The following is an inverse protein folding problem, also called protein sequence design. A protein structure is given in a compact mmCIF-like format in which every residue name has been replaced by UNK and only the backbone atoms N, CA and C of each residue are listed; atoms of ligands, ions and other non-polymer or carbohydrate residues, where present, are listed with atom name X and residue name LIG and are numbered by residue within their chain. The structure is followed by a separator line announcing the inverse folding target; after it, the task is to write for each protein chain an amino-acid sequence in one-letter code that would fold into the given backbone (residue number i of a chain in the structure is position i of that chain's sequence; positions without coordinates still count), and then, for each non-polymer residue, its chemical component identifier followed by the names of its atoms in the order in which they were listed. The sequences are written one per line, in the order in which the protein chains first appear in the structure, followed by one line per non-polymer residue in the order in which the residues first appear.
data_IF_987592798606
#
_entry.id   IF_987592798606
#
_cell.length_a   1.000
_cell.length_b   1.000
_cell.length_c   1.000
_cell.angle_alpha   90.00
_cell.angle_beta   90.00
_cell.angle_gamma   90.00
#
_symmetry.space_group_name_H-M   'P 1'
#
loop_
_entity.id
_entity.type
_entity.pdbx_description
1 polymer ?
#
# COMPACT_ATOMS: atom_id res chain seq x y z
N UNK A 1 -11.13 -26.10 -0.04
CA UNK A 1 -10.52 -24.87 -0.39
C UNK A 1 -9.25 -24.98 -0.42
N UNK A 2 -8.16 -24.89 -1.63
CA UNK A 2 -6.82 -25.01 -1.92
C UNK A 2 -6.29 -24.00 -0.84
N UNK A 3 -5.00 -24.70 -0.12
CA UNK A 3 -4.23 -23.93 0.62
C UNK A 3 -3.27 -23.31 -0.28
N UNK A 4 -3.37 -22.04 -0.13
CA UNK A 4 -2.21 -21.17 -0.47
C UNK A 4 -1.06 -20.86 -0.14
N UNK A 5 0.01 -21.28 -0.77
CA UNK A 5 1.35 -21.03 0.31
C UNK A 5 2.76 -20.79 -0.73
N UNK A 6 3.24 -19.83 -0.36
CA UNK A 6 4.08 -18.92 -0.32
C UNK A 6 5.61 -19.42 0.41
N UNK A 7 6.73 -20.00 -0.63
CA UNK A 7 7.87 -19.86 0.60
C UNK A 7 7.47 -21.08 1.90
N UNK A 8 6.83 -21.76 1.79
CA UNK A 8 6.84 -23.02 2.45
C UNK A 8 5.73 -22.29 3.60
N UNK A 9 5.13 -21.26 3.64
CA UNK A 9 3.75 -20.40 4.70
C UNK A 9 2.60 -20.89 3.85
N UNK A 10 1.64 -21.45 4.76
CA UNK A 10 -0.10 -21.08 4.35
C UNK A 10 -0.14 -19.73 4.70
N UNK A 11 -0.58 -19.34 3.48
CA UNK A 11 -1.71 -18.16 3.78
C UNK A 11 -2.69 -17.90 4.56
N UNK A 12 -2.74 -17.69 5.87
CA UNK A 12 -3.97 -17.15 7.02
C UNK A 12 -4.74 -16.35 6.69
N UNK A 13 -4.63 -15.35 6.58
CA UNK A 13 -5.07 -13.97 6.50
C UNK A 13 -4.80 -12.83 5.44
N UNK A 14 -5.63 -12.13 5.43
CA UNK A 14 -5.81 -11.47 4.17
C UNK A 14 -6.52 -10.04 4.30
N UNK A 15 -5.95 -8.92 3.77
CA UNK A 15 -6.56 -7.48 4.27
C UNK A 15 -5.98 -7.09 2.54
N UNK A 16 -6.99 -6.67 1.72
CA UNK A 16 -7.05 -5.50 0.29
C UNK A 16 -7.94 -4.30 0.82
N UNK A 17 -6.53 -3.37 0.45
CA UNK A 17 -6.28 -1.99 0.54
C UNK A 17 -5.92 -1.16 -1.23
N UNK A 18 -7.05 -1.27 -2.02
CA UNK A 18 -7.22 -0.40 -3.34
C UNK A 18 -6.55 -1.63 -4.28
N UNK A 19 -5.33 -1.46 -4.79
CA UNK A 19 -4.59 -2.41 -5.53
C UNK A 19 -4.15 -3.29 -4.93
N UNK A 20 -3.81 -3.24 -3.48
CA UNK A 20 -2.51 -4.21 -2.73
C UNK A 20 -3.42 -4.96 -2.06
N UNK A 21 -2.60 -5.85 -1.57
CA UNK A 21 -3.13 -6.92 -0.47
C UNK A 21 -1.67 -7.38 0.23
N UNK A 22 -2.44 -7.32 1.80
CA UNK A 22 -1.66 -7.88 2.93
C UNK A 22 -2.18 -8.89 3.00
N UNK A 23 -1.03 -10.01 3.33
CA UNK A 23 -1.11 -11.18 3.92
C UNK A 23 -0.28 -12.02 5.11
N UNK A 24 -0.80 -12.44 5.96
CA UNK A 24 0.00 -13.35 6.62
C UNK A 24 -0.08 -14.20 6.33
N UNK A 25 1.66 -14.99 6.16
CA UNK A 25 2.03 -16.84 6.41
C UNK A 25 2.34 -17.36 7.59
N UNK A 26 1.78 -18.47 7.84
CA UNK A 26 1.92 -19.61 9.10
C UNK A 26 2.85 -20.71 8.36
N UNK A 27 3.83 -20.86 9.31
CA UNK A 27 4.50 -21.85 8.86
C UNK A 27 5.38 -22.77 10.55
N UNK A 28 4.59 -24.22 10.62
CA UNK A 28 5.10 -24.50 11.63
C UNK A 28 6.82 -25.05 11.82
N UNK A 29 6.92 -25.17 10.60
CA UNK A 29 8.32 -25.64 10.57
C UNK A 29 9.93 -24.49 10.40
N UNK A 30 9.37 -23.45 10.27
CA UNK A 30 10.24 -22.25 9.90
C UNK A 30 10.36 -21.85 11.21
N UNK A 31 11.68 -21.37 11.28
CA UNK A 31 12.26 -20.66 12.48
C UNK A 31 11.58 -19.33 13.04
N UNK A 32 11.44 -18.58 12.03
CA UNK A 32 10.35 -17.42 11.66
C UNK A 32 8.68 -18.14 11.63
N UNK A 33 8.08 -18.39 12.74
CA UNK A 33 6.94 -19.07 12.39
C UNK A 33 5.53 -18.05 11.57
N UNK A 34 5.76 -16.74 11.13
CA UNK A 34 4.66 -15.90 10.97
C UNK A 34 5.61 -15.08 9.92
N UNK A 35 5.14 -14.83 8.59
CA UNK A 35 5.74 -13.81 7.68
C UNK A 35 4.14 -12.51 7.17
N UNK A 36 4.70 -11.78 6.94
CA UNK A 36 3.55 -10.10 6.20
C UNK A 36 4.11 -10.45 4.61
N UNK A 37 3.41 -10.35 4.16
CA UNK A 37 3.53 -9.71 2.23
C UNK A 37 3.04 -8.91 1.88
N UNK A 38 3.48 -7.84 1.32
CA UNK A 38 1.95 -6.63 0.38
C UNK A 38 2.77 -8.01 -1.43
N UNK A 39 1.40 -7.83 -1.51
CA UNK A 39 1.22 -8.59 -3.17
C UNK A 39 0.31 -7.17 -3.96
N UNK A 40 0.27 -7.46 -4.99
CA UNK A 40 -0.43 -6.72 -5.76
C UNK A 40 -1.84 -7.63 -6.08
N UNK A 41 -2.86 -7.01 -6.28
CA UNK A 41 -4.26 -7.60 -6.24
C UNK A 41 -3.99 -8.43 -7.66
N UNK A 42 -4.64 -9.97 -7.55
CA UNK A 42 -4.64 -10.11 -8.44
C UNK A 42 -3.19 -11.30 -8.63
N UNK A 43 -1.98 -10.77 -8.38
CA UNK A 43 -0.58 -11.08 -8.89
C UNK A 43 -0.10 -11.92 -7.54
N UNK A 44 0.48 -13.06 -8.08
CA UNK A 44 1.41 -13.66 -6.82
C UNK A 44 2.75 -13.30 -6.70
N UNK A 45 3.11 -12.40 -6.70
CA UNK A 45 4.71 -12.17 -6.32
C UNK A 45 4.42 -11.13 -4.74
N UNK A 46 4.87 -12.22 -3.98
CA UNK A 46 4.96 -11.45 -2.99
C UNK A 46 6.49 -11.01 -2.68
N UNK A 47 6.00 -9.55 -2.25
CA UNK A 47 7.21 -8.42 -2.09
C UNK A 47 7.46 -8.13 -0.80
N UNK A 48 8.69 -8.07 -0.16
CA UNK A 48 9.06 -7.45 1.39
C UNK A 48 8.63 -8.27 2.38
N UNK A 49 8.62 -9.75 3.20
CA UNK A 49 8.46 -9.91 3.79
C UNK A 49 9.02 -9.78 5.20
N UNK A 50 8.00 -9.51 6.25
CA UNK A 50 8.52 -9.03 7.44
C UNK A 50 8.31 -10.35 8.27
N UNK A 51 9.13 -10.86 8.85
CA UNK A 51 9.30 -12.30 9.57
C UNK A 51 9.43 -12.52 10.52
N UNK A 52 8.41 -12.75 11.45
CA UNK A 52 8.35 -12.88 13.01
C UNK A 52 8.16 -14.08 13.66
N UNK A 53 8.06 -13.90 14.91
CA UNK A 53 7.77 -15.73 15.84
C UNK A 53 6.26 -15.26 16.65
N UNK A 54 5.65 -14.46 16.31
CA UNK A 54 3.93 -14.25 17.24
C UNK A 54 3.41 -13.69 16.13
N UNK A 55 2.40 -14.28 16.52
CA UNK A 55 0.94 -13.99 16.18
C UNK A 55 0.13 -12.91 15.83
N UNK A 56 0.11 -12.10 17.38
CA UNK A 56 0.19 -10.79 17.59
C UNK A 56 0.83 -9.84 16.75
N UNK A 57 2.21 -9.73 17.37
CA UNK A 57 3.27 -9.17 16.21
C UNK A 57 2.94 -8.98 14.90
N UNK A 58 2.51 -10.06 14.06
CA UNK A 58 2.26 -10.61 12.49
C UNK A 58 0.63 -9.51 12.32
N UNK A 59 -0.19 -10.19 13.01
CA UNK A 59 -1.36 -9.02 12.92
C UNK A 59 -1.45 -7.56 12.96
N UNK A 60 -0.48 -7.00 14.06
CA UNK A 60 -0.16 -5.76 13.92
C UNK A 60 0.52 -5.44 13.14
N UNK A 61 1.35 -5.96 12.42
CA UNK A 61 2.32 -5.71 11.30
C UNK A 61 1.22 -5.60 9.62
N UNK A 62 0.46 -6.72 9.77
CA UNK A 62 -0.79 -6.84 9.26
C UNK A 62 -1.80 -4.99 9.10
N UNK A 63 -1.51 -4.95 9.96
CA UNK A 63 -2.95 -3.92 9.94
C UNK A 63 -2.18 -2.29 9.69
N UNK A 64 -0.64 -2.06 10.61
CA UNK A 64 0.26 -1.69 9.96
C UNK A 64 0.12 -1.26 8.58
N UNK A 65 0.54 -2.48 8.19
CA UNK A 65 1.13 -1.84 6.37
C UNK A 65 -0.25 -1.20 5.45
N UNK A 66 -1.30 -2.18 5.93
CA UNK A 66 -2.65 -1.46 5.27
C UNK A 66 -2.88 -0.39 5.77
N UNK A 67 -2.63 0.36 6.72
CA UNK A 67 -2.76 1.62 6.95
C UNK A 67 -2.09 2.81 6.21
N UNK A 68 -0.62 2.50 6.02
CA UNK A 68 0.27 3.12 5.39
C UNK A 68 -0.15 3.01 4.05
N UNK A 69 -0.79 1.99 3.70
CA UNK A 69 -1.76 2.31 1.90
C UNK A 69 -3.12 3.42 1.92
N UNK A 70 -3.52 2.92 3.14
CA UNK A 70 -4.53 4.06 3.07
C UNK A 70 -4.26 5.32 3.16
N UNK A 71 -2.94 5.35 3.80
CA UNK A 71 -2.77 7.37 4.19
C UNK A 71 -2.05 7.28 2.85
N UNK A 72 -1.38 6.92 1.61
CA UNK A 72 -0.45 6.74 0.87
C UNK A 72 -1.87 7.19 -0.65
N UNK A 73 -2.52 6.04 -0.43
CA UNK A 73 -3.82 6.70 -1.38
C UNK A 73 -4.69 7.63 -0.88
N UNK A 74 -4.74 8.41 0.23
CA UNK A 74 -5.45 9.67 0.43
C UNK A 74 -4.62 10.99 -0.10
N UNK A 75 -2.97 10.57 0.29
CA UNK A 75 -1.50 11.66 -0.20
C UNK A 75 -2.37 11.50 -1.73
N UNK A 76 -2.14 10.95 -2.57
CA UNK A 76 -2.22 11.01 -4.23
C UNK A 76 -3.54 11.42 -4.38
N UNK A 77 -4.45 11.18 -4.11
CA UNK A 77 -5.86 12.04 -3.94
C UNK A 77 -5.91 13.36 -3.94
N UNK A 78 -5.05 13.65 -2.80
CA UNK A 78 -5.07 15.02 -2.48
C UNK A 78 -4.39 15.98 -3.42
N UNK A 79 -3.52 15.63 -4.26
CA UNK A 79 -2.52 15.92 -4.80
C UNK A 79 -2.89 15.96 -6.48
N UNK A 80 -3.84 15.22 -6.12
CA UNK A 80 -4.68 15.09 -8.00
C UNK A 80 -5.55 16.24 -7.82
N UNK A 81 -6.51 16.43 -6.79
CA UNK A 81 -7.13 17.24 -6.33
C UNK A 81 -7.18 18.99 -6.49
N UNK A 82 -5.07 18.99 -6.34
CA UNK A 82 -4.86 20.80 -6.53
C UNK A 82 -4.42 20.76 -7.62
N UNK A 83 -3.99 19.58 -8.50
CA UNK A 83 -3.63 19.95 -9.96
C UNK A 83 -4.90 20.07 -11.09
N UNK A 84 -5.96 20.52 -10.53
CA UNK A 84 -7.04 20.82 -11.33
C UNK A 84 -7.61 21.91 -11.09
N UNK A 85 -6.85 22.67 -11.08
CA UNK A 85 -7.32 24.53 -10.79
C UNK A 85 -7.22 25.60 -12.12
N UNK A 86 -7.97 25.41 -13.19
CA UNK A 86 -7.48 26.09 -14.24
C UNK A 86 -7.93 27.57 -14.35
N UNK A 87 -6.70 28.37 -13.49
CA UNK A 87 -6.92 29.35 -13.55
C UNK A 87 -5.44 30.25 -13.80
N UNK A 88 -5.11 30.57 -15.24
CA UNK A 88 -4.43 31.48 -15.49
C UNK A 88 -4.82 31.88 -16.81
N UNK A 89 -6.25 32.66 -16.77
CA UNK A 89 -6.49 33.92 -17.31
C UNK A 89 -5.79 35.08 -17.36
N UNK A 90 -4.88 35.31 -18.52
CA UNK A 90 -4.98 36.34 -19.23
C UNK A 90 -5.14 38.07 -18.64
N UNK A 91 -3.79 38.55 -18.31
CA UNK A 91 -3.36 40.16 -17.94
C UNK A 91 -2.22 40.91 -19.65
N UNK A 92 -3.17 40.97 -19.71
CA UNK A 92 -2.24 42.11 -21.16
C UNK A 92 -2.36 43.20 -20.44
N UNK A 93 -1.32 44.07 -19.91
CA UNK A 93 -1.26 45.68 -19.74
C UNK A 93 0.03 46.04 -20.57
N UNK A 94 -0.84 46.97 -21.53
CA UNK A 94 0.46 47.47 -22.72
C UNK A 94 0.43 48.78 -21.61
N UNK A 95 1.82 48.88 -21.84
CA UNK A 95 3.04 49.82 -21.46
C UNK A 95 2.90 51.32 -22.23
N UNK A 96 2.34 51.93 -21.60
CA UNK A 96 2.40 53.57 -22.43
C UNK A 96 3.39 54.24 -21.74
N UNK A 97 4.52 54.94 -22.12
CA UNK A 97 4.96 55.77 -21.44
C UNK A 97 4.56 57.23 -22.16
N UNK A 98 4.49 57.65 -20.76
CA UNK A 98 4.33 59.32 -20.90
C UNK A 98 5.71 60.56 -20.90
N UNK A 99 5.34 61.31 -22.37
CA UNK A 99 5.52 62.41 -22.30
C UNK A 99 5.95 62.93 -23.70
#
# INVERSE_FOLDING_TARGET
MEKEINAGYTITDRLSVGNAEFVIGQSESAPAKFVTWKVKKGEKDYYWGHYCNDRLTALEDLCNRALDEVHHLKSLRQEQNVGENPARQNGKKKSVPER
#
